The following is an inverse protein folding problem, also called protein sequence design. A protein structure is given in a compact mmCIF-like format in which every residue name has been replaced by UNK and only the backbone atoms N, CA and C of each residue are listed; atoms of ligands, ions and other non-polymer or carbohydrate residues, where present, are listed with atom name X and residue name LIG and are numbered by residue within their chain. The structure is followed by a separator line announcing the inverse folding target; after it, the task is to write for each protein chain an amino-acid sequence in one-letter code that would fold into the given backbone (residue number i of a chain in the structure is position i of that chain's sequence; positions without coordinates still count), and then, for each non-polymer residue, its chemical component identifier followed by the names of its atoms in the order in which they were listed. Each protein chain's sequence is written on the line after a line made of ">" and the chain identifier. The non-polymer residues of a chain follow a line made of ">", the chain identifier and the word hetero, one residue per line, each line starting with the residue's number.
data_IF_025517095744
#
_entry.id   IF_025517095744
#
_cell.length_a   1.000
_cell.length_b   1.000
_cell.length_c   1.000
_cell.angle_alpha   90.00
_cell.angle_beta   90.00
_cell.angle_gamma   90.00
#
_symmetry.space_group_name_H-M   'P 1'
#
loop_
_entity.id
_entity.type
_entity.pdbx_description
1 polymer ?
#
# COMPACT_ATOMS: atom_id res chain seq x y z
N UNK A 1 2.66 -22.63 -14.87
CA UNK A 1 1.61 -23.17 -13.81
C UNK A 1 0.60 -22.33 -13.61
N UNK A 2 -0.89 -22.44 -14.19
CA UNK A 2 -2.29 -21.34 -14.01
C UNK A 2 -2.36 -21.75 -12.23
N UNK A 3 -2.19 -20.80 -11.34
CA UNK A 3 -2.71 -20.85 -10.12
C UNK A 3 -3.97 -21.27 -10.02
N UNK A 4 -4.85 -22.01 -9.90
CA UNK A 4 -6.31 -22.32 -9.23
C UNK A 4 -6.96 -21.55 -8.76
N UNK A 5 -7.66 -20.48 -9.19
CA UNK A 5 -8.22 -19.76 -8.58
C UNK A 5 -9.24 -19.86 -7.67
N UNK A 6 -8.64 -19.77 -5.97
CA UNK A 6 -10.07 -20.30 -5.07
C UNK A 6 -10.97 -18.96 -5.08
N UNK A 7 -11.95 -20.17 -4.51
CA UNK A 7 -13.16 -18.96 -4.63
C UNK A 7 -13.43 -19.04 -2.76
N UNK A 8 -13.43 -17.63 -2.41
CA UNK A 8 -14.39 -17.86 -0.97
C UNK A 8 -15.66 -17.58 -0.91
N UNK A 9 -16.19 -18.45 0.03
CA UNK A 9 -17.79 -18.41 0.11
C UNK A 9 -18.08 -17.66 1.53
N UNK A 10 -18.77 -16.97 1.61
CA UNK A 10 -19.27 -16.76 3.28
C UNK A 10 -20.50 -16.97 3.26
N UNK A 11 -21.18 -17.92 3.96
CA UNK A 11 -22.32 -18.72 4.85
C UNK A 11 -22.70 -17.92 6.08
N UNK A 12 -23.93 -17.36 6.07
CA UNK A 12 -24.64 -17.27 7.45
C UNK A 12 -24.86 -18.11 8.53
N UNK A 13 -24.84 -17.88 9.74
CA UNK A 13 -24.87 -19.17 10.47
C UNK A 13 -26.26 -19.05 10.88
N UNK A 14 -26.81 -20.15 11.18
CA UNK A 14 -26.02 -21.77 11.57
C UNK A 14 -25.36 -22.23 10.32
N UNK A 15 -25.39 -21.76 9.21
CA UNK A 15 -24.86 -23.09 7.77
C UNK A 15 -24.15 -22.88 8.02
N UNK A 16 -23.12 -24.40 8.00
CA UNK A 16 -21.82 -24.74 7.62
C UNK A 16 -21.19 -24.10 6.58
N UNK A 17 -20.25 -23.47 6.39
CA UNK A 17 -19.02 -23.33 5.39
C UNK A 17 -18.47 -24.33 4.50
N UNK A 18 -18.56 -23.81 3.57
CA UNK A 18 -18.45 -25.18 2.37
C UNK A 18 -16.93 -25.65 2.48
N UNK A 19 -16.54 -26.95 2.39
CA UNK A 19 -15.81 -27.61 2.26
C UNK A 19 -15.52 -28.34 1.12
N UNK A 20 -14.53 -27.23 -0.03
CA UNK A 20 -14.34 -28.41 -1.04
C UNK A 20 -13.09 -27.73 -2.28
N UNK A 21 -12.56 -28.33 -2.69
CA UNK A 21 -11.23 -28.13 -3.54
C UNK A 21 -11.65 -26.88 -3.84
N UNK A 22 -10.56 -26.03 -4.27
CA UNK A 22 -10.65 -24.70 -4.88
C UNK A 22 -11.80 -24.00 -4.26
N UNK A 23 -12.30 -24.11 -2.96
CA UNK A 23 -13.00 -23.14 -2.04
C UNK A 23 -13.00 -22.75 -0.36
N UNK A 24 -12.70 -21.71 -0.23
CA UNK A 24 -12.45 -21.20 0.93
C UNK A 24 -13.73 -20.32 1.93
N UNK A 25 -14.05 -21.45 3.09
CA UNK A 25 -15.62 -21.18 3.41
C UNK A 25 -15.20 -20.14 4.48
N UNK A 26 -15.84 -18.97 5.08
CA UNK A 26 -16.26 -18.30 5.79
C UNK A 26 -17.19 -18.31 6.34
N UNK A 27 -17.82 -17.63 7.71
CA UNK A 27 -19.17 -17.40 7.48
C UNK A 27 -19.38 -16.04 8.44
N UNK A 28 -20.20 -15.75 8.49
CA UNK A 28 -20.74 -14.99 9.37
C UNK A 28 -22.27 -14.96 10.58
N UNK A 29 -22.29 -13.73 11.70
CA UNK A 29 -23.02 -14.45 12.39
C UNK A 29 -24.16 -12.92 12.13
N UNK A 30 -25.45 -13.23 12.02
CA UNK A 30 -26.80 -12.00 12.03
C UNK A 30 -26.14 -11.45 13.29
N UNK A 31 -26.53 -10.12 13.09
CA UNK A 31 -26.28 -9.38 14.28
C UNK A 31 -25.44 -8.58 14.71
N UNK A 32 -24.63 -8.84 13.64
CA UNK A 32 -22.79 -7.83 13.65
C UNK A 32 -22.54 -7.01 12.89
N UNK A 33 -23.40 -5.93 12.67
CA UNK A 33 -23.48 -5.10 12.21
C UNK A 33 -24.24 -4.52 11.18
N UNK A 34 -23.74 -4.36 9.76
CA UNK A 34 -24.62 -4.27 8.68
C UNK A 34 -23.82 -5.52 8.15
N UNK A 35 -25.08 -5.80 6.92
CA UNK A 35 -24.81 -7.30 6.18
C UNK A 35 -23.29 -7.46 5.64
N UNK A 36 -22.62 -8.04 5.44
CA UNK A 36 -21.04 -8.01 5.11
C UNK A 36 -21.32 -8.49 3.08
N UNK A 37 -22.15 -8.47 2.48
CA UNK A 37 -22.50 -8.21 1.37
C UNK A 37 -23.08 -7.15 0.54
N UNK A 38 -22.96 -6.83 -0.95
CA UNK A 38 -24.14 -6.18 -1.92
C UNK A 38 -24.65 -7.25 -2.61
N UNK A 39 -25.69 -6.88 -2.81
CA UNK A 39 -26.24 -7.51 -4.44
C UNK A 39 -25.77 -7.07 -5.35
N UNK A 40 -25.37 -7.44 -6.50
CA UNK A 40 -24.88 -7.54 -7.81
C UNK A 40 -25.10 -8.02 -9.19
N UNK A 41 -26.20 -7.82 -9.44
CA UNK A 41 -27.00 -8.51 -10.59
C UNK A 41 -27.77 -10.24 -10.19
N UNK A 42 -28.03 -10.10 -8.87
CA UNK A 42 -28.07 -11.07 -8.23
C UNK A 42 -27.80 -12.05 -7.65
N UNK A 43 -26.29 -12.05 -7.18
CA UNK A 43 -25.54 -11.96 -6.27
C UNK A 43 -25.06 -11.40 -5.58
N UNK A 44 -24.75 -12.36 -4.44
CA UNK A 44 -24.32 -11.47 -2.91
C UNK A 44 -22.39 -11.50 -2.65
N UNK A 45 -22.39 -10.01 -2.82
CA UNK A 45 -20.58 -9.96 -2.99
C UNK A 45 -20.36 -9.19 -1.61
N UNK A 46 -19.19 -10.15 -1.17
CA UNK A 46 -18.65 -9.18 0.38
C UNK A 46 -18.50 -8.02 -0.04
N UNK A 47 -18.73 -7.38 1.18
CA UNK A 47 -18.02 -5.41 1.27
C UNK A 47 -16.53 -5.68 1.23
N UNK A 48 -16.04 -4.88 0.66
CA UNK A 48 -14.49 -4.22 0.27
C UNK A 48 -13.86 -4.80 2.00
N UNK A 49 -14.79 -4.15 2.64
CA UNK A 49 -14.02 -4.58 4.54
C UNK A 49 -14.22 -5.74 5.16
N UNK A 50 -15.19 -6.53 4.81
CA UNK A 50 -15.21 -7.77 4.55
C UNK A 50 -14.38 -8.89 4.41
N UNK A 51 -14.28 -8.19 3.22
CA UNK A 51 -12.73 -9.27 2.30
C UNK A 51 -11.64 -9.06 3.00
N UNK A 52 -11.15 -7.85 3.74
CA UNK A 52 -9.99 -7.45 3.92
C UNK A 52 -10.07 -8.07 5.52
N UNK A 53 -10.99 -8.02 6.46
CA UNK A 53 -10.88 -9.04 7.66
C UNK A 53 -10.62 -10.23 7.13
N UNK A 54 -11.31 -10.96 6.36
CA UNK A 54 -11.54 -12.43 5.82
C UNK A 54 -9.86 -12.63 5.83
N UNK A 55 -9.42 -11.92 4.50
CA UNK A 55 -7.63 -12.13 4.51
C UNK A 55 -6.58 -11.98 5.44
N UNK A 56 -7.11 -11.14 6.56
CA UNK A 56 -6.35 -11.57 7.67
C UNK A 56 -5.63 -12.54 8.18
N UNK A 57 -6.70 -13.95 7.81
CA UNK A 57 -6.32 -15.09 7.90
C UNK A 57 -5.12 -15.98 7.06
N UNK A 58 -4.94 -15.45 6.23
CA UNK A 58 -3.97 -15.88 4.82
C UNK A 58 -2.67 -14.99 4.39
N UNK A 59 -2.93 -13.43 5.01
CA UNK A 59 -1.71 -13.06 4.58
C UNK A 59 -1.05 -12.54 6.12
N UNK A 60 -0.26 -12.04 5.67
CA UNK A 60 1.13 -11.68 6.57
C UNK A 60 0.71 -9.85 7.08
N UNK A 61 1.58 -9.52 7.50
CA UNK A 61 1.00 -8.17 8.13
C UNK A 61 1.28 -7.08 6.64
N UNK A 62 2.55 -7.00 6.12
CA UNK A 62 2.81 -6.42 5.02
C UNK A 62 1.85 -6.44 3.84
N UNK A 63 1.57 -7.43 3.64
CA UNK A 63 0.56 -8.14 2.31
C UNK A 63 -0.74 -7.68 2.81
N UNK A 64 -1.37 -7.54 4.46
CA UNK A 64 -2.59 -7.00 4.52
C UNK A 64 -2.67 -5.86 3.69
N UNK A 65 -1.75 -4.84 4.41
CA UNK A 65 -1.34 -3.46 4.32
C UNK A 65 -1.65 -2.81 2.79
N UNK A 66 -1.19 -3.88 1.87
CA UNK A 66 -1.28 -3.80 0.35
C UNK A 66 -2.69 -3.88 -0.08
N UNK A 67 -2.87 -5.03 0.60
CA UNK A 67 -4.63 -5.04 0.04
C UNK A 67 -5.71 -4.55 0.44
N UNK A 68 -4.76 -3.64 2.14
CA UNK A 68 -5.79 -2.16 2.44
C UNK A 68 -5.34 -1.22 1.84
N UNK A 69 -4.34 -0.60 1.37
CA UNK A 69 -4.01 0.26 0.39
C UNK A 69 -4.70 -0.07 -0.90
N UNK A 70 -5.35 -1.01 -1.44
CA UNK A 70 -5.71 -1.39 -2.56
C UNK A 70 -7.03 -0.68 -2.78
N UNK A 71 -7.51 -0.93 -1.55
CA UNK A 71 -9.24 -0.88 -1.21
C UNK A 71 -9.04 0.54 -1.08
N UNK A 72 -8.32 0.97 -0.09
CA UNK A 72 -8.98 2.58 -0.45
C UNK A 72 -8.20 3.01 -1.57
N UNK A 73 -7.18 2.76 -2.29
CA UNK A 73 -7.49 3.40 -3.64
C UNK A 73 -8.58 3.35 -4.64
N UNK A 74 -9.08 1.83 -4.98
CA UNK A 74 -10.20 1.73 -5.45
C UNK A 74 -9.85 1.30 -7.07
N UNK A 75 -10.70 1.96 -7.63
CA UNK A 75 -10.84 1.94 -9.33
C UNK A 75 -10.34 3.18 -10.04
N UNK A 76 -9.88 3.11 -11.06
CA UNK A 76 -9.82 4.43 -11.82
C UNK A 76 -10.87 4.99 -12.64
N UNK A 77 -11.84 5.78 -12.34
CA UNK A 77 -13.33 6.08 -13.29
C UNK A 77 -12.82 7.08 -14.43
N UNK A 78 -13.13 6.93 -15.58
CA UNK A 78 -13.20 7.79 -16.97
C UNK A 78 -12.83 8.91 -16.74
N UNK A 79 -13.38 9.77 -15.74
CA UNK A 79 -12.84 11.61 -15.45
C UNK A 79 -11.38 11.72 -15.00
N UNK A 80 -10.62 10.28 -14.57
CA UNK A 80 -9.11 9.84 -14.53
C UNK A 80 -9.72 9.94 -12.59
N UNK A 81 -10.63 10.52 -12.01
CA UNK A 81 -10.87 10.15 -10.36
C UNK A 81 -10.44 8.68 -9.89
N UNK A 82 -9.83 8.41 -8.35
CA UNK A 82 -10.36 7.36 -8.11
C UNK A 82 -11.43 6.84 -7.42
N UNK A 83 -12.17 6.33 -7.07
CA UNK A 83 -13.12 5.84 -6.26
C UNK A 83 -13.46 4.53 -5.13
N UNK A 84 -12.59 4.97 -4.01
CA UNK A 84 -12.05 3.62 -3.26
C UNK A 84 -13.34 2.43 -3.30
N UNK A 85 -12.79 1.35 -2.80
CA UNK A 85 -13.66 0.40 -2.80
C UNK A 85 -14.61 0.08 -1.29
N UNK A 86 -13.30 0.91 -0.34
CA UNK A 86 -13.59 0.92 1.02
C UNK A 86 -13.00 2.29 1.81
N UNK A 87 -13.34 3.24 2.55
CA UNK A 87 -12.39 4.30 3.21
C UNK A 87 -11.67 3.57 4.59
N UNK A 88 -10.78 4.77 4.76
CA UNK A 88 -10.34 4.12 6.19
C UNK A 88 -11.59 4.17 7.67
N UNK A 89 -12.57 5.28 7.66
CA UNK A 89 -13.43 4.93 8.91
C UNK A 89 -14.21 3.40 8.75
N UNK A 90 -14.20 3.06 6.99
CA UNK A 90 -15.01 1.66 6.77
C UNK A 90 -14.75 0.49 7.46
N UNK A 91 -13.00 0.28 7.15
CA UNK A 91 -12.17 -0.36 7.64
C UNK A 91 -12.08 -0.49 8.95
N UNK A 92 -11.78 0.61 9.77
CA UNK A 92 -11.66 0.95 11.22
C UNK A 92 -13.33 0.17 11.54
N UNK A 93 -14.72 0.91 11.21
CA UNK A 93 -16.00 -0.18 11.69
C UNK A 93 -15.79 -1.54 11.72
N UNK A 94 -15.49 -1.93 10.76
CA UNK A 94 -15.33 -3.27 10.71
C UNK A 94 -14.68 -3.90 11.27
N UNK A 95 -13.27 -3.68 11.43
CA UNK A 95 -12.20 -4.09 12.60
C UNK A 95 -12.58 -3.99 14.06
N UNK A 96 -13.26 -2.97 14.36
CA UNK A 96 -14.13 -2.81 15.76
C UNK A 96 -14.73 -3.99 15.81
N UNK A 97 -15.77 -4.15 15.02
CA UNK A 97 -16.43 -5.35 15.36
C UNK A 97 -15.85 -6.81 15.24
N UNK A 98 -14.74 -6.86 15.04
CA UNK A 98 -13.80 -7.65 14.91
C UNK A 98 -12.87 -7.97 16.46
N UNK A 99 -13.10 -7.39 16.73
CA UNK A 99 -11.53 -7.07 18.02
C UNK A 99 -11.24 -7.46 19.32
N UNK A 100 -12.39 -8.85 19.34
CA UNK A 100 -12.60 -9.85 20.10
C UNK A 100 -12.28 -11.04 19.07
N UNK A 101 -11.74 -11.28 18.06
CA UNK A 101 -11.79 -12.58 17.16
C UNK A 101 -10.11 -12.60 16.99
N UNK A 102 -9.91 -13.85 16.26
CA UNK A 102 -9.19 -14.74 15.77
C UNK A 102 -8.26 -13.51 14.97
N UNK A 103 -6.91 -13.33 14.77
CA UNK A 103 -5.58 -11.92 13.93
C UNK A 103 -6.69 -10.38 14.05
N UNK A 104 -7.38 -10.11 15.36
CA UNK A 104 -7.85 -8.48 15.75
C UNK A 104 -6.22 -8.10 16.00
N UNK A 105 -4.54 -8.42 16.57
CA UNK A 105 -4.10 -7.70 16.81
C UNK A 105 -3.40 -7.30 15.44
N UNK A 106 -3.09 -8.06 14.57
CA UNK A 106 -2.85 -8.04 12.59
C UNK A 106 -3.61 -6.92 12.11
N UNK A 107 -4.68 -7.36 12.14
CA UNK A 107 -5.68 -6.07 11.85
C UNK A 107 -5.22 -4.75 12.28
N UNK A 108 -5.47 -4.67 13.81
CA UNK A 108 -5.02 -3.50 14.53
C UNK A 108 -3.51 -3.01 13.35
N UNK A 109 -2.77 -3.42 14.13
CA UNK A 109 -1.45 -3.02 13.45
C UNK A 109 -1.66 -2.64 12.09
N UNK A 110 -1.89 -3.68 10.99
CA UNK A 110 -2.36 -2.77 9.47
C UNK A 110 -3.07 -1.54 9.46
N UNK A 111 -4.15 -1.76 10.20
CA UNK A 111 -4.68 -0.39 10.57
C UNK A 111 -3.96 0.66 10.24
N UNK A 112 -3.08 1.21 10.94
CA UNK A 112 -2.11 2.11 11.63
C UNK A 112 -1.12 2.18 10.37
N UNK A 113 -0.39 1.12 9.56
CA UNK A 113 -0.22 1.12 8.18
C UNK A 113 -0.73 1.81 7.13
N UNK A 114 -1.95 1.25 7.13
CA UNK A 114 -3.04 1.73 5.80
C UNK A 114 -2.33 3.54 5.52
N UNK A 115 -2.31 3.59 3.83
CA UNK A 115 -2.23 5.26 3.43
C UNK A 115 -3.19 5.14 2.51
N UNK A 116 -4.10 5.81 1.97
CA UNK A 116 -4.80 6.56 1.45
C UNK A 116 -3.40 6.63 -0.36
N UNK A 117 -3.84 6.99 -1.70
CA UNK A 117 -3.53 7.23 -2.50
C UNK A 117 -2.07 6.65 -3.44
N UNK A 118 -1.78 5.42 -2.93
CA UNK A 118 -1.11 4.57 -2.97
C UNK A 118 -1.27 3.83 -4.24
N UNK A 119 -0.55 3.58 -5.30
CA UNK A 119 -0.58 3.57 -6.61
C UNK A 119 -0.31 1.87 -7.25
N UNK A 120 0.64 1.27 -6.05
CA UNK A 120 0.92 0.16 -6.29
C UNK A 120 1.23 -0.50 -5.26
N UNK A 121 1.55 -1.82 -5.03
CA UNK A 121 2.15 -2.66 -3.98
C UNK A 121 3.43 -2.66 -3.64
N UNK A 122 3.98 -2.14 -4.82
CA UNK A 122 5.32 -1.98 -4.69
C UNK A 122 5.82 -0.59 -3.33
N UNK A 123 5.21 0.57 -3.84
CA UNK A 123 5.00 1.76 -3.27
C UNK A 123 4.38 1.07 -2.07
N UNK A 124 3.69 0.49 -1.38
CA UNK A 124 3.26 0.11 0.06
C UNK A 124 4.44 -0.19 0.39
N UNK A 125 4.98 -1.57 -0.22
CA UNK A 125 6.05 -2.29 -0.15
C UNK A 125 7.01 -1.16 0.90
N UNK A 126 7.74 -0.03 -0.51
CA UNK A 126 8.83 0.15 -0.06
C UNK A 126 8.78 1.34 0.94
N UNK A 127 7.62 2.13 1.17
CA UNK A 127 7.01 2.41 2.51
C UNK A 127 7.43 2.02 4.05
N UNK A 128 6.64 0.77 3.51
CA UNK A 128 7.00 0.09 5.20
C UNK A 128 8.65 -0.39 5.55
N UNK A 129 9.22 0.02 4.26
CA UNK A 129 10.90 -0.80 4.46
C UNK A 129 11.46 0.57 4.94
N UNK A 130 11.09 1.83 4.84
CA UNK A 130 11.60 3.09 5.05
C UNK A 130 11.14 3.35 6.73
N UNK A 131 9.94 2.89 6.68
CA UNK A 131 8.94 3.29 7.98
C UNK A 131 9.61 2.46 8.97
N UNK A 132 10.27 0.99 9.08
CA UNK A 132 10.00 -0.28 9.57
C UNK A 132 12.29 -0.18 9.67
N UNK A 133 12.54 1.03 8.94
CA UNK A 133 14.14 1.27 9.44
C UNK A 133 14.09 2.63 10.24
N UNK A 134 13.32 2.96 10.79
CA UNK A 134 13.42 4.33 11.51
C UNK A 134 13.46 5.76 10.85
N UNK A 135 13.17 5.84 9.56
CA UNK A 135 12.83 7.09 9.09
C UNK A 135 11.95 7.65 9.27
N UNK A 136 12.24 8.83 8.48
CA UNK A 136 10.59 10.09 8.50
C UNK A 136 9.40 9.20 8.24
N UNK A 137 8.10 9.54 8.92
CA UNK A 137 7.20 8.64 7.75
C UNK A 137 6.90 9.25 6.78
N UNK A 138 7.21 8.42 5.44
CA UNK A 138 6.72 9.36 4.15
C UNK A 138 5.85 9.38 3.13
N UNK A 139 5.45 10.71 3.16
CA UNK A 139 3.91 10.88 2.31
C UNK A 139 4.22 10.72 0.78
N UNK A 140 2.66 9.74 0.86
CA UNK A 140 2.93 8.90 -0.34
C UNK A 140 1.96 9.90 -1.65
N UNK A 141 2.93 9.67 -2.98
CA UNK A 141 2.14 10.49 -4.39
C UNK A 141 1.98 12.08 -3.78
N UNK A 142 3.14 12.20 -3.10
CA UNK A 142 2.59 14.36 -3.20
C UNK A 142 3.25 14.63 -4.00
N UNK A 143 2.45 15.73 -4.71
CA UNK A 143 3.33 16.17 -5.59
C UNK A 143 4.63 17.50 -5.20
N UNK A 144 5.48 17.58 -5.90
CA UNK A 144 6.42 18.59 -5.73
C UNK A 144 6.32 19.66 -6.63
N UNK A 145 6.16 20.84 -5.81
CA UNK A 145 5.50 22.30 -7.01
C UNK A 145 7.08 22.95 -6.95
N UNK A 146 6.79 24.05 -8.28
CA UNK A 146 7.33 24.82 -8.17
C UNK A 146 6.78 26.34 -7.25
N UNK A 147 7.85 27.38 -7.48
CA UNK A 147 7.06 28.49 -6.82
C UNK A 147 6.03 29.37 -7.30
N UNK A 148 5.80 29.26 -8.57
CA UNK A 148 4.61 29.30 -9.17
C UNK A 148 3.06 28.27 -8.65
N UNK A 149 3.52 27.42 -7.99
CA UNK A 149 2.54 26.17 -7.61
C UNK A 149 2.57 25.16 -9.21
N UNK A 150 3.47 25.10 -9.69
CA UNK A 150 3.15 23.94 -10.78
C UNK A 150 3.82 22.77 -10.29
N UNK A 151 3.21 21.48 -11.05
CA UNK A 151 4.24 20.38 -10.62
C UNK A 151 5.18 19.79 -11.39
N UNK A 152 6.38 20.19 -10.56
CA UNK A 152 7.69 19.39 -11.39
C UNK A 152 7.63 18.15 -11.14
N UNK A 153 7.24 17.57 -9.87
CA UNK A 153 7.32 16.29 -10.13
C UNK A 153 6.30 15.01 -8.98
N UNK A 154 6.10 13.88 -9.00
CA UNK A 154 5.24 13.58 -7.86
C UNK A 154 6.13 12.16 -7.68
N UNK A 155 6.86 12.06 -6.58
CA UNK A 155 7.55 10.91 -6.45
C UNK A 155 6.34 9.72 -5.70
N UNK A 156 6.69 8.72 -5.84
CA UNK A 156 5.95 7.50 -5.10
C UNK A 156 6.00 8.03 -3.80
N UNK A 157 7.17 7.89 -3.04
CA UNK A 157 6.87 8.71 -1.59
C UNK A 157 7.93 9.83 -1.85
N UNK A 158 7.29 10.76 -0.28
CA UNK A 158 8.28 11.53 0.29
C UNK A 158 8.52 11.84 0.80
N UNK A 159 10.30 12.36 1.85
CA UNK A 159 10.24 12.46 2.75
C UNK A 159 10.29 13.61 3.63
N UNK A 160 9.43 14.12 4.10
CA UNK A 160 8.87 15.26 4.93
C UNK A 160 10.24 15.98 5.49
N UNK A 161 10.57 17.65 4.79
CA UNK A 161 11.37 18.21 5.95
C UNK A 161 12.76 18.25 4.90
N UNK A 162 12.92 17.35 4.58
CA UNK A 162 14.31 17.02 3.72
C UNK A 162 14.60 16.69 2.15
N UNK A 163 13.59 17.33 1.89
CA UNK A 163 13.53 17.72 0.08
C UNK A 163 14.57 16.25 -0.49
N UNK A 164 13.73 14.89 -0.35
CA UNK A 164 14.15 13.37 -0.73
C UNK A 164 12.64 13.33 -1.23
N UNK A 165 12.97 13.02 -2.38
CA UNK A 165 12.31 11.76 -3.17
C UNK A 165 12.21 10.78 -3.33
N UNK A 166 11.44 9.62 -3.32
CA UNK A 166 11.75 8.41 -3.72
C UNK A 166 10.66 7.63 -4.88
N UNK A 167 11.43 6.58 -5.43
CA UNK A 167 10.43 6.35 -6.77
C UNK A 167 11.27 4.97 -7.08
N UNK A 168 9.65 4.04 -7.20
CA UNK A 168 10.12 2.95 -7.79
C UNK A 168 10.16 2.88 -9.20
N UNK A 169 11.00 1.98 -9.04
CA UNK A 169 11.75 1.82 -11.34
C UNK A 169 10.74 -0.12 -11.43
N UNK A 170 9.82 0.08 -11.87
CA UNK A 170 9.16 -1.17 -12.16
C UNK A 170 10.53 -1.78 -13.55
N UNK A 171 9.84 -3.08 -13.90
CA UNK A 171 10.88 -3.61 -15.00
C UNK A 171 9.87 -3.31 -16.68
N UNK A 172 9.07 -2.15 -16.51
CA UNK A 172 8.30 -1.78 -17.70
C UNK A 172 8.58 -0.80 -18.72
N UNK A 173 9.30 0.22 -18.03
CA UNK A 173 9.73 1.61 -19.21
C UNK A 173 10.69 1.70 -19.25
N UNK A 174 11.32 1.04 -19.89
CA UNK A 174 12.58 1.34 -20.50
C UNK A 174 13.13 1.94 -21.76
N UNK A 175 11.90 1.75 -22.60
CA UNK A 175 12.19 1.96 -24.61
C UNK A 175 11.63 3.31 -24.77
N UNK A 176 11.06 4.28 -24.38
CA UNK A 176 10.48 5.21 -24.46
C UNK A 176 11.26 6.23 -24.39
N UNK A 177 12.16 7.05 -26.05
CA UNK A 177 12.87 7.84 -26.08
C UNK A 177 12.35 9.72 -25.43
N UNK A 178 11.14 9.44 -26.04
CA UNK A 178 10.39 10.67 -25.14
C UNK A 178 10.65 10.75 -23.95
N UNK A 179 10.15 9.59 -23.38
CA UNK A 179 10.02 9.61 -21.93
C UNK A 179 11.53 9.95 -21.16
N UNK A 180 12.38 9.64 -21.22
CA UNK A 180 13.77 9.80 -21.33
C UNK A 180 14.18 11.10 -21.56
N UNK A 181 13.45 11.66 -21.91
CA UNK A 181 13.55 13.47 -22.40
C UNK A 181 13.23 14.17 -21.19
N UNK A 182 11.69 13.49 -21.00
CA UNK A 182 11.09 14.55 -20.23
C UNK A 182 11.96 14.20 -18.10
N UNK A 183 12.39 12.79 -18.27
CA UNK A 183 12.51 12.39 -16.98
C UNK A 183 13.98 13.13 -16.63
N UNK A 184 14.68 13.73 -17.95
CA UNK A 184 16.07 14.49 -17.75
C UNK A 184 16.11 16.08 -17.78
N UNK A 185 14.58 16.29 -18.27
CA UNK A 185 13.69 18.02 -18.16
C UNK A 185 13.70 17.99 -16.45
N UNK A 186 12.86 17.18 -15.82
CA UNK A 186 12.50 16.94 -14.29
C UNK A 186 13.27 16.76 -13.39
N UNK A 187 14.44 15.56 -13.79
CA UNK A 187 15.55 15.77 -13.21
C UNK A 187 16.67 17.14 -12.81
N UNK A 188 16.29 18.13 -13.71
CA UNK A 188 17.28 18.84 -13.39
C UNK A 188 16.05 20.33 -12.69
N UNK A 189 15.19 20.32 -13.45
CA UNK A 189 13.96 20.98 -11.89
C UNK A 189 14.05 20.92 -10.77
N UNK A 190 14.45 19.51 -10.45
CA UNK A 190 14.39 19.03 -9.05
C UNK A 190 15.99 19.69 -8.80
N UNK A 191 17.07 19.46 -9.65
CA UNK A 191 18.41 19.87 -8.49
C UNK A 191 18.46 21.76 -8.61
N UNK A 192 17.51 22.08 -9.56
CA UNK A 192 17.68 23.93 -9.46
C UNK A 192 16.77 23.96 -8.00
N UNK A 193 16.14 23.13 -7.27
CA UNK A 193 15.13 23.70 -6.51
C UNK A 193 15.62 22.71 -4.88
N UNK A 194 17.23 22.12 -5.04
CA UNK A 194 17.67 21.37 -4.17
C UNK A 194 16.82 19.95 -3.39
N UNK A 195 16.28 18.91 -4.99
CA UNK A 195 15.75 18.13 -4.40
C UNK A 195 16.07 17.07 -5.28
N UNK A 196 16.42 15.69 -4.08
CA UNK A 196 17.17 14.70 -4.25
C UNK A 196 15.65 13.65 -4.94
N UNK A 197 16.16 12.63 -5.94
CA UNK A 197 15.13 11.93 -6.48
C UNK A 197 16.55 10.26 -6.05
N UNK A 198 15.94 9.38 -5.25
CA UNK A 198 16.72 8.36 -5.14
C UNK A 198 15.42 7.21 -6.00
N UNK A 199 15.58 6.63 -6.66
CA UNK A 199 15.50 5.03 -7.43
C UNK A 199 15.45 4.13 -6.53
N UNK A 200 14.39 3.44 -6.62
CA UNK A 200 14.45 1.75 -6.03
C UNK A 200 13.71 0.70 -7.15
N UNK A 201 14.44 -0.27 -7.21
CA UNK A 201 14.11 -1.13 -7.73
C UNK A 201 14.03 -2.86 -6.93
N UNK A 202 13.27 -3.29 -7.78
CA UNK A 202 12.86 -4.45 -7.00
C UNK A 202 14.03 -5.58 -6.08
N UNK A 203 14.98 -5.64 -6.85
CA UNK A 203 16.44 -6.31 -5.47
C UNK A 203 16.27 -5.38 -4.18
N UNK A 204 16.24 -3.93 -3.92
CA UNK A 204 16.11 -3.27 -3.14
C UNK A 204 14.49 -3.66 -2.05
N UNK A 205 13.67 -3.98 -2.53
CA UNK A 205 12.84 -4.48 -1.67
C UNK A 205 13.16 -6.12 -1.34
N UNK A 206 14.24 -6.81 -2.06
CA UNK A 206 14.47 -7.86 -1.53
C UNK A 206 15.10 -7.97 -0.88
N UNK A 207 16.40 -7.17 -1.03
CA UNK A 207 17.52 -6.23 0.37
C UNK A 207 17.80 -5.17 0.32
N UNK A 208 16.98 -4.43 1.18
CA UNK A 208 17.11 -2.83 0.86
C UNK A 208 18.07 -2.60 1.55
N UNK A 209 19.29 -2.48 2.61
CA UNK A 209 20.27 -2.71 2.62
C UNK A 209 20.95 -1.28 1.80
N UNK A 210 21.28 -1.77 0.77
CA UNK A 210 22.20 -0.65 0.01
C UNK A 210 21.31 0.74 -0.28
N UNK A 211 19.55 0.82 -0.30
CA UNK A 211 19.09 1.34 -0.71
C UNK A 211 18.72 2.52 0.61
N UNK A 212 18.68 1.86 1.68
CA UNK A 212 18.91 2.30 3.04
C UNK A 212 19.50 3.27 3.13
N UNK A 213 21.18 2.71 3.23
CA UNK A 213 22.35 2.98 3.15
C UNK A 213 21.92 4.78 2.56
N UNK A 214 22.32 4.50 1.05
CA UNK A 214 21.97 5.83 0.24
C UNK A 214 20.83 6.58 0.32
N UNK A 215 19.73 6.19 1.14
CA UNK A 215 18.86 7.14 1.98
C UNK A 215 19.11 8.00 3.24
N UNK A 216 19.82 6.90 3.94
CA UNK A 216 20.46 7.42 5.13
C UNK A 216 21.45 8.54 4.86
N UNK A 217 22.12 8.38 3.78
CA UNK A 217 23.58 9.19 3.78
C UNK A 217 22.73 10.53 3.07
N UNK A 218 22.10 10.80 2.40
CA UNK A 218 21.16 11.77 1.61
C UNK A 218 20.40 12.53 2.94
N UNK A 219 19.73 11.82 3.78
CA UNK A 219 19.46 12.27 5.14
C UNK A 219 19.84 12.70 5.97
N UNK A 220 21.51 12.67 6.20
CA UNK A 220 22.19 13.13 7.09
C UNK A 220 22.68 14.52 5.85
N UNK A 221 23.09 14.30 5.07
CA UNK A 221 23.68 15.86 4.44
C UNK A 221 23.08 16.52 4.42
N UNK A 222 21.41 16.70 4.59
CA UNK A 222 20.28 16.81 4.91
C UNK A 222 19.72 17.92 6.33
N UNK A 223 21.05 17.36 7.40
CA UNK A 223 20.30 17.77 8.68
C UNK A 223 19.58 16.89 9.08
N UNK A 224 19.51 15.14 8.66
CA UNK A 224 18.50 14.51 9.59
C UNK A 224 19.57 13.76 10.54
N UNK A 225 19.13 13.78 12.20
CA UNK A 225 19.82 13.33 13.30
C UNK A 225 19.42 12.14 13.67
N UNK A 226 18.33 11.78 13.01
CA UNK A 226 17.52 10.54 14.11
C UNK A 226 18.31 9.30 13.86
N UNK A 227 17.91 7.91 14.57
CA UNK A 227 18.45 6.68 14.37
C UNK A 227 17.79 6.14 13.36
N UNK A 228 18.24 4.98 12.05
CA UNK A 228 17.74 4.25 11.33
C UNK A 228 18.30 2.64 12.32
N UNK A 229 17.45 1.68 12.10
CA UNK A 229 17.60 0.44 12.52
C UNK A 229 17.37 0.11 11.25
N UNK A 230 17.99 -1.14 11.04
CA UNK A 230 17.58 -2.28 10.04
C UNK A 230 16.19 -3.29 9.75
N UNK A 231 15.31 -3.37 8.84
CA UNK A 231 13.90 -3.69 8.93
C UNK A 231 14.15 -4.96 9.80
N UNK A 232 13.39 -4.71 10.89
CA UNK A 232 13.46 -6.45 11.45
C UNK A 232 12.39 -7.35 10.92
N UNK A 233 11.16 -6.47 10.13
CA UNK A 233 9.62 -7.10 9.79
C UNK A 233 10.46 -7.89 8.57
N UNK A 234 9.80 -9.29 8.60
CA UNK A 234 10.47 -10.17 7.52
C UNK A 234 9.69 -10.10 6.16
N UNK A 235 10.02 -8.93 5.78
CA UNK A 235 9.68 -8.15 4.57
C UNK A 235 10.58 -8.55 2.99
N UNK A 236 12.00 -9.82 3.27
CA UNK A 236 11.84 -10.37 2.37
C UNK A 236 11.58 -11.94 2.55
N UNK A 237 10.79 -12.67 1.84
CA UNK A 237 10.42 -14.06 1.47
C UNK A 237 9.23 -14.06 0.08
#
# INVERSE_FOLDING_TARGET
>A
MQRESTVHVTVERPNRSPQRPAVVGHSWQPGEGAPPWLDSRGLRISRAARIWLDLASQLDLVDLVIAGDYLLRGFRERNGSHRPFATIPQLRAAAAEHAHRRHAALIAAALELLRERVDSPYETRLRLIVQSAGFPDPIVNEPILDAMGEIIAQPDLRIPGYNVGIEYQGDGHRTDRSQWQRDVVRRRELDLIDWKSIEAVLPDIRNPGHFLNTLQHELRRRGWTGTSTWPTLGIGG
#
